data_IF_472596099240
#
_entry.id   IF_472596099240
#
_cell.length_a   1.000
_cell.length_b   1.000
_cell.length_c   1.000
_cell.angle_alpha   90.00
_cell.angle_beta   90.00
_cell.angle_gamma   90.00
#
_symmetry.space_group_name_H-M   'P 1'
#
loop_
_entity.id
_entity.type
_entity.pdbx_description
1 polymer ?
#
# COMPACT_ATOMS: atom_id res chain seq x y z
N UNK A 1 9.62 -26.69 -2.87
CA UNK A 1 8.42 -25.92 -3.50
C UNK A 1 7.68 -25.27 -2.39
N UNK A 2 8.24 -24.20 -1.92
CA UNK A 2 7.76 -23.75 -0.88
C UNK A 2 5.89 -22.62 -1.81
N UNK A 3 4.87 -23.56 -1.34
CA UNK A 3 3.52 -22.82 -1.61
C UNK A 3 3.67 -21.64 -0.49
N UNK A 4 3.57 -20.33 -1.48
CA UNK A 4 3.16 -19.01 -0.75
C UNK A 4 2.06 -19.17 -0.67
N UNK A 5 1.51 -19.58 0.42
CA UNK A 5 0.13 -19.07 1.10
C UNK A 5 0.15 -17.71 1.05
N UNK A 6 -0.99 -16.63 0.30
CA UNK A 6 -1.42 -15.41 0.27
C UNK A 6 -2.19 -15.41 1.14
N UNK A 7 -2.11 -14.03 2.11
CA UNK A 7 -2.51 -14.20 3.23
C UNK A 7 -4.33 -13.29 2.31
N UNK A 8 -4.91 -14.47 2.45
CA UNK A 8 -6.51 -13.94 2.06
C UNK A 8 -6.90 -13.48 3.51
N UNK A 9 -7.10 -12.03 3.42
CA UNK A 9 -8.02 -11.70 4.48
C UNK A 9 -9.61 -11.93 4.47
N UNK A 10 -10.42 -12.80 5.10
CA UNK A 10 -11.51 -13.26 5.61
C UNK A 10 -12.22 -12.89 6.61
N UNK A 11 -13.10 -11.90 6.90
CA UNK A 11 -13.61 -11.11 7.85
C UNK A 11 -15.46 -12.17 8.17
N UNK A 12 -14.77 -13.15 8.60
CA UNK A 12 -15.98 -14.21 9.21
C UNK A 12 -16.48 -13.44 10.97
N UNK A 13 -18.20 -13.18 11.02
CA UNK A 13 -18.56 -13.20 11.79
C UNK A 13 -19.24 -14.60 12.65
N UNK A 14 -18.63 -14.74 13.77
CA UNK A 14 -19.55 -16.03 13.83
C UNK A 14 -20.55 -15.79 15.14
N UNK A 15 -22.07 -15.69 14.80
CA UNK A 15 -22.79 -15.64 15.41
C UNK A 15 -22.99 -15.89 16.87
N UNK A 16 -22.51 -16.57 17.19
CA UNK A 16 -22.14 -16.42 19.18
C UNK A 16 -22.36 -16.41 20.02
N UNK A 17 -22.61 -14.67 19.70
CA UNK A 17 -22.85 -13.63 21.17
C UNK A 17 -23.43 -12.54 20.02
N UNK A 18 -24.26 -11.72 21.19
CA UNK A 18 -25.21 -10.62 20.87
C UNK A 18 -24.45 -9.78 20.16
N UNK A 19 -24.92 -9.53 18.62
CA UNK A 19 -24.01 -8.31 17.98
C UNK A 19 -24.54 -6.92 18.67
N UNK A 20 -23.27 -6.10 19.12
CA UNK A 20 -23.27 -4.80 19.86
C UNK A 20 -22.49 -3.71 18.27
N UNK A 21 -23.19 -2.34 18.97
CA UNK A 21 -22.17 -1.57 18.21
C UNK A 21 -20.98 -1.90 17.88
N UNK A 22 -19.98 -2.21 18.54
CA UNK A 22 -18.15 -2.08 18.83
C UNK A 22 -18.40 -3.58 17.54
N UNK A 23 -18.94 -4.18 17.55
CA UNK A 23 -18.42 -5.70 16.76
C UNK A 23 -19.32 -5.27 15.44
N UNK A 24 -20.31 -4.48 15.54
CA UNK A 24 -20.67 -4.18 13.56
C UNK A 24 -19.32 -3.15 13.38
N UNK A 25 -18.52 -2.42 13.75
CA UNK A 25 -17.93 -1.31 13.68
C UNK A 25 -16.35 -2.39 13.17
N UNK A 26 -15.81 -2.63 13.87
CA UNK A 26 -14.89 -3.90 13.75
C UNK A 26 -15.07 -4.69 12.62
N UNK A 27 -16.22 -5.53 12.31
CA UNK A 27 -16.74 -5.93 10.94
C UNK A 27 -16.88 -4.96 9.73
N UNK A 28 -17.25 -3.94 10.02
CA UNK A 28 -16.87 -3.25 8.67
C UNK A 28 -15.51 -2.51 8.04
N UNK A 29 -14.82 -2.11 9.34
CA UNK A 29 -13.32 -2.08 9.46
C UNK A 29 -12.41 -2.97 8.30
N UNK A 30 -12.85 -4.70 9.44
CA UNK A 30 -12.41 -5.92 8.58
C UNK A 30 -12.82 -5.73 7.69
N UNK A 31 -13.46 -5.38 6.71
CA UNK A 31 -14.25 -5.50 5.35
C UNK A 31 -13.56 -4.83 3.88
N UNK A 32 -13.10 -3.33 4.88
CA UNK A 32 -12.30 -2.52 4.60
C UNK A 32 -11.27 -2.97 4.12
N UNK A 33 -10.47 -3.12 5.35
CA UNK A 33 -9.50 -3.89 5.05
C UNK A 33 -9.73 -5.42 3.76
N UNK A 34 -10.24 -6.11 4.05
CA UNK A 34 -10.52 -7.29 3.21
C UNK A 34 -10.61 -6.92 1.59
N UNK A 35 -10.77 -5.41 1.67
CA UNK A 35 -11.64 -4.99 0.01
C UNK A 35 -10.15 -4.54 -0.61
N UNK A 36 -9.69 -3.35 0.28
CA UNK A 36 -8.32 -3.10 -0.23
C UNK A 36 -6.95 -3.82 -0.91
N UNK A 37 -6.75 -4.87 0.65
CA UNK A 37 -5.91 -5.63 0.21
C UNK A 37 -6.05 -6.58 -1.17
N UNK A 38 -7.26 -7.34 -1.00
CA UNK A 38 -7.63 -8.51 -2.28
C UNK A 38 -7.60 -7.73 -3.21
N UNK A 39 -7.72 -5.96 -3.33
CA UNK A 39 -7.94 -5.70 -4.90
C UNK A 39 -6.96 -5.33 -5.38
N UNK A 40 -5.31 -5.77 -4.50
CA UNK A 40 -4.31 -5.18 -5.05
C UNK A 40 -3.39 -6.94 -5.02
N UNK A 41 -4.44 -8.02 -4.76
CA UNK A 41 -3.50 -9.42 -4.67
C UNK A 41 -2.56 -9.53 -5.34
N UNK A 42 -3.18 -9.15 -6.44
CA UNK A 42 -1.88 -9.77 -7.84
C UNK A 42 -0.80 -9.02 -7.51
N UNK A 43 -0.41 -8.00 -7.06
CA UNK A 43 1.30 -7.48 -6.41
C UNK A 43 1.50 -8.22 -5.22
N UNK A 44 1.15 -9.08 -4.74
CA UNK A 44 1.54 -9.58 -3.27
C UNK A 44 2.85 -9.85 -3.34
N UNK A 45 3.10 -10.86 -4.65
CA UNK A 45 4.62 -11.18 -4.66
C UNK A 45 5.62 -10.38 -4.89
N UNK A 46 5.13 -9.27 -5.72
CA UNK A 46 5.75 -8.45 -5.67
C UNK A 46 6.38 -6.79 -4.35
N UNK A 47 5.11 -7.18 -3.27
CA UNK A 47 5.21 -6.22 -2.17
C UNK A 47 6.47 -7.47 -1.52
N UNK A 48 5.72 -8.67 -1.63
CA UNK A 48 6.74 -9.65 -0.20
C UNK A 48 8.54 -9.56 -0.75
N UNK A 49 8.51 -9.16 -2.02
CA UNK A 49 10.06 -9.55 -2.79
C UNK A 49 10.76 -8.11 -1.87
N UNK A 50 10.11 -7.04 -1.63
CA UNK A 50 10.64 -6.27 -1.14
C UNK A 50 10.47 -5.44 -0.15
N UNK A 51 9.27 -6.11 0.79
CA UNK A 51 8.65 -5.58 2.18
C UNK A 51 8.56 -6.78 3.21
N UNK A 52 8.52 -6.73 4.26
CA UNK A 52 8.69 -7.36 5.85
C UNK A 52 7.19 -8.00 5.50
N UNK A 53 6.95 -9.07 5.91
CA UNK A 53 5.72 -9.76 6.13
C UNK A 53 4.55 -8.89 6.89
N UNK A 54 5.36 -8.77 8.10
CA UNK A 54 4.32 -7.87 8.88
C UNK A 54 3.85 -6.66 8.34
N UNK A 55 3.86 -6.13 7.36
CA UNK A 55 3.99 -4.90 6.10
C UNK A 55 3.11 -4.95 5.46
N UNK A 56 3.37 -6.11 4.96
CA UNK A 56 2.57 -6.91 3.34
C UNK A 56 0.98 -5.72 3.56
N UNK A 57 0.14 -5.96 4.68
CA UNK A 57 -1.19 -5.29 4.91
C UNK A 57 -1.60 -4.16 4.65
N UNK A 58 -0.47 -3.45 5.48
CA UNK A 58 -0.55 -1.83 5.51
C UNK A 58 -0.20 -1.12 4.36
N UNK A 59 1.06 -1.77 3.56
CA UNK A 59 1.81 -1.55 1.93
C UNK A 59 0.46 -1.91 1.07
N UNK A 60 -0.13 -3.14 0.68
CA UNK A 60 -1.45 -3.37 -0.22
C UNK A 60 -2.33 -2.16 0.32
N UNK A 61 -2.59 -1.80 1.68
CA UNK A 61 -3.21 -0.67 1.85
C UNK A 61 -3.56 0.57 0.89
N UNK A 62 -2.07 0.75 1.37
CA UNK A 62 -1.27 2.26 0.94
C UNK A 62 -1.25 2.11 -1.07
N UNK A 63 -1.00 1.30 -0.97
CA UNK A 63 -1.15 0.92 -2.70
C UNK A 63 -2.79 1.15 -2.95
N UNK A 64 -3.78 0.93 -3.02
CA UNK A 64 -4.98 0.78 -3.35
C UNK A 64 -5.30 1.92 -3.06
N UNK A 65 -5.01 2.63 -2.04
CA UNK A 65 -5.33 3.91 -1.28
C UNK A 65 -4.54 4.81 -3.04
N UNK A 66 -3.46 4.43 -3.20
CA UNK A 66 -2.94 5.82 -4.16
C UNK A 66 -2.60 5.16 -5.40
N UNK A 67 -2.83 4.54 -5.93
CA UNK A 67 -3.31 4.22 -7.30
C UNK A 67 -4.71 2.69 -7.89
N UNK A 68 -4.88 2.19 -6.57
CA UNK A 68 -5.84 0.83 -6.83
C UNK A 68 -5.12 -0.31 -7.35
N UNK A 69 -3.53 -0.32 -7.34
CA UNK A 69 -3.31 -1.34 -8.31
C UNK A 69 -2.42 -0.85 -9.50
N UNK A 70 -2.94 0.53 -10.09
CA UNK A 70 -2.47 0.99 -11.51
C UNK A 70 -1.19 1.28 -11.71
N UNK A 71 -0.39 0.48 -12.13
CA UNK A 71 1.47 0.72 -11.58
C UNK A 71 1.54 1.88 -13.20
N UNK A 72 0.86 2.30 -14.02
CA UNK A 72 0.63 3.17 -14.99
C UNK A 72 0.16 4.62 -13.95
N UNK A 73 -0.43 4.79 -13.16
CA UNK A 73 -1.02 5.94 -12.67
C UNK A 73 -0.38 7.09 -12.71
N UNK A 74 -0.96 7.97 -13.02
CA UNK A 74 -0.04 8.98 -12.64
C UNK A 74 -0.89 10.23 -11.97
N UNK A 75 -0.62 10.98 -10.68
CA UNK A 75 -1.15 11.64 -10.38
C UNK A 75 -0.39 13.50 -10.79
N UNK A 76 -1.38 14.08 -10.68
CA UNK A 76 -0.90 15.69 -11.49
C UNK A 76 -1.08 16.63 -9.87
N UNK A 77 -0.03 17.18 -9.83
CA UNK A 77 -0.05 18.15 -8.05
C UNK A 77 0.06 19.48 -9.32
N UNK A 78 -0.85 20.61 -8.32
CA UNK A 78 -0.96 21.74 -8.30
C UNK A 78 0.44 22.58 -8.18
N UNK A 79 1.55 22.51 -7.76
CA UNK A 79 2.78 22.67 -7.85
C UNK A 79 3.72 22.55 -9.21
N UNK A 80 2.98 21.42 -10.19
CA UNK A 80 3.52 21.27 -11.68
C UNK A 80 4.13 20.12 -11.60
N UNK A 81 4.23 19.01 -10.40
CA UNK A 81 5.01 18.07 -10.18
C UNK A 81 4.24 16.62 -10.45
N UNK A 82 4.23 15.93 -10.37
CA UNK A 82 3.80 13.87 -10.81
C UNK A 82 3.95 13.71 -9.52
N UNK A 83 2.89 12.23 -9.37
CA UNK A 83 3.00 11.23 -8.38
C UNK A 83 2.87 9.80 -9.24
N UNK A 84 3.70 8.86 -9.59
CA UNK A 84 3.56 7.86 -10.66
C UNK A 84 3.65 6.73 -10.18
N UNK A 85 3.30 5.39 -10.79
CA UNK A 85 3.37 4.01 -10.01
C UNK A 85 2.29 3.63 -9.36
N UNK A 86 2.95 2.42 -8.71
CA UNK A 86 1.95 1.55 -7.70
C UNK A 86 1.50 2.45 -6.38
N UNK A 87 2.86 3.24 -5.91
CA UNK A 87 2.87 3.91 -4.87
C UNK A 87 3.19 5.52 -4.77
N UNK A 88 2.35 6.08 -6.14
CA UNK A 88 2.29 7.13 -6.52
C UNK A 88 3.78 7.66 -5.74
N UNK A 89 5.30 7.36 -6.15
CA UNK A 89 5.99 8.37 -5.87
C UNK A 89 6.49 9.70 -6.79
N UNK A 90 6.54 11.13 -6.15
CA UNK A 90 6.68 12.14 -6.61
C UNK A 90 7.98 12.02 -7.65
N UNK A 91 7.67 13.60 -7.90
CA UNK A 91 8.89 13.97 -8.67
C UNK A 91 10.31 14.60 -7.96
N UNK A 92 9.76 15.30 -7.34
CA UNK A 92 11.39 15.38 -6.07
C UNK A 92 11.66 14.38 -5.32
N UNK A 93 10.58 13.04 -4.85
CA UNK A 93 11.61 12.26 -4.26
C UNK A 93 12.14 11.22 -4.95
N UNK A 94 11.61 10.82 -6.26
CA UNK A 94 12.43 10.26 -6.83
C UNK A 94 13.99 11.19 -7.14
N UNK A 95 13.77 11.88 -7.92
CA UNK A 95 15.58 12.66 -8.07
C UNK A 95 15.74 12.55 -6.70
N UNK A 96 15.20 13.10 -5.96
CA UNK A 96 16.21 12.54 -4.21
C UNK A 96 16.77 11.31 -3.90
N UNK A 97 15.97 9.95 -4.29
CA UNK A 97 16.24 8.50 -3.59
C UNK A 97 17.76 8.56 -4.76
N UNK A 98 17.14 9.02 -6.56
CA UNK A 98 17.96 8.93 -7.22
C UNK A 98 19.31 9.08 -7.48
N UNK A 99 19.36 10.34 -6.75
CA UNK A 99 21.16 11.10 -6.99
C UNK A 99 21.79 10.62 -5.29
N UNK A 100 21.18 10.22 -4.60
CA UNK A 100 21.10 9.62 -3.42
C UNK A 100 21.80 8.13 -3.24
N UNK A 101 21.44 7.52 -4.32
CA UNK A 101 21.39 6.07 -5.02
C UNK A 101 22.01 5.42 -6.24
N UNK A 102 21.76 6.32 -6.88
CA UNK A 102 22.48 6.14 -8.17
C UNK A 102 20.91 4.99 -9.26
N UNK A 103 20.04 4.90 -8.42
CA UNK A 103 19.33 4.45 -8.99
C UNK A 103 18.39 5.07 -9.98
N UNK A 104 18.05 4.87 -11.07
CA UNK A 104 17.20 5.00 -12.39
C UNK A 104 16.79 4.25 -12.96
N UNK A 105 14.95 4.65 -13.59
CA UNK A 105 14.27 3.72 -13.75
C UNK A 105 13.01 4.76 -13.86
N UNK A 106 12.10 3.87 -14.58
CA UNK A 106 10.53 4.25 -14.89
C UNK A 106 9.81 3.67 -13.62
N UNK A 107 9.29 4.94 -13.17
CA UNK A 107 8.35 4.63 -12.01
C UNK A 107 7.54 3.85 -12.47
N UNK A 108 6.89 3.40 -13.71
CA UNK A 108 5.78 2.78 -14.05
C UNK A 108 5.82 1.54 -14.12
N UNK A 109 7.20 1.10 -14.12
CA UNK A 109 7.66 -0.37 -13.81
C UNK A 109 7.37 -0.89 -12.33
N UNK A 110 6.25 -1.82 -12.00
CA UNK A 110 5.90 -2.12 -10.77
C UNK A 110 7.50 -2.86 -9.90
N UNK A 111 7.99 -3.47 -10.53
CA UNK A 111 9.39 -3.39 -9.77
C UNK A 111 10.30 -2.69 -9.05
N UNK A 112 10.47 -1.55 -9.85
CA UNK A 112 11.68 -0.29 -10.02
C UNK A 112 10.44 0.55 -9.11
N UNK A 113 9.43 0.69 -9.02
CA UNK A 113 8.12 1.68 -7.86
C UNK A 113 8.76 0.70 -6.94
N UNK A 114 8.19 -0.03 -6.78
CA UNK A 114 8.05 -1.04 -5.31
C UNK A 114 9.30 -1.23 -4.55
N UNK A 115 10.67 -1.39 -5.26
CA UNK A 115 11.75 -1.36 -4.61
C UNK A 115 12.34 0.37 -4.29
N UNK A 116 12.04 1.30 -4.92
CA UNK A 116 12.18 2.42 -4.48
C UNK A 116 11.26 2.85 -3.26
N UNK A 117 9.98 2.68 -3.48
CA UNK A 117 8.87 2.85 -2.16
C UNK A 117 9.73 2.07 -0.55
N UNK A 118 9.85 0.61 -0.88
CA UNK A 118 10.29 0.00 -0.01
C UNK A 118 11.66 1.15 0.65
N UNK A 119 12.24 1.40 0.21
CA UNK A 119 13.65 2.02 0.93
C UNK A 119 13.26 2.87 1.87
N UNK A 120 12.28 3.81 0.36
CA UNK A 120 11.63 5.34 1.11
C UNK A 120 10.78 4.95 2.78
N UNK A 121 9.97 3.46 2.61
CA UNK A 121 9.37 3.47 3.64
C UNK A 121 10.38 2.74 4.93
N UNK A 122 11.16 2.15 4.82
CA UNK A 122 12.34 1.81 6.08
C UNK A 122 12.95 2.57 6.12
N UNK A 123 13.38 3.87 5.14
CA UNK A 123 14.30 4.96 5.76
C UNK A 123 13.62 6.32 6.31
N UNK A 124 12.34 6.45 6.04
CA UNK A 124 11.47 7.43 6.46
C UNK A 124 10.30 7.42 7.10
N UNK A 125 9.92 6.26 7.23
CA UNK A 125 8.27 5.77 7.46
C UNK A 125 7.13 6.17 6.59
N UNK A 126 6.06 5.72 7.15
CA UNK A 126 4.89 5.99 5.95
C UNK A 126 4.35 7.44 5.73
N UNK A 127 5.15 8.19 6.25
CA UNK A 127 4.33 9.74 6.43
C UNK A 127 4.46 10.39 4.73
N UNK A 128 5.01 9.58 4.23
CA UNK A 128 5.30 9.74 2.57
C UNK A 128 3.83 9.85 1.72
N UNK A 129 3.00 9.06 2.51
CA UNK A 129 2.03 8.62 2.08
C UNK A 129 0.51 9.05 2.76
N UNK A 130 0.97 10.14 4.16
CA UNK A 130 0.09 10.54 5.06
C UNK A 130 -1.05 12.09 3.87
N UNK A 131 -1.21 12.09 2.71
CA UNK A 131 -2.01 12.66 2.05
C UNK A 131 -3.28 11.94 1.72
N UNK A 132 -3.21 10.29 1.73
CA UNK A 132 -4.40 9.24 1.43
C UNK A 132 -4.41 8.44 3.15
N UNK A 133 -3.48 9.09 4.48
CA UNK A 133 -4.07 8.50 4.97
C UNK A 133 -5.21 7.89 5.86
N UNK A 134 -6.54 9.05 5.53
CA UNK A 134 -7.53 8.63 6.43
C UNK A 134 -7.93 7.13 4.96
N UNK A 135 -7.57 6.85 3.83
CA UNK A 135 -7.75 5.76 3.13
C UNK A 135 -7.74 4.26 4.14
N UNK A 136 -6.06 4.90 4.76
CA UNK A 136 -5.71 3.21 4.69
C UNK A 136 -5.04 3.21 6.35
N UNK A 137 -4.73 4.22 7.01
CA UNK A 137 -4.93 4.06 8.47
C UNK A 137 -6.42 3.56 9.40
N UNK A 138 -6.30 3.30 10.10
CA UNK A 138 -7.43 2.86 11.25
C UNK A 138 -7.83 3.89 12.04
N UNK A 139 -8.61 4.30 12.12
CA UNK A 139 -9.28 5.23 13.26
C UNK A 139 -8.80 5.60 14.71
N UNK A 140 -7.94 4.00 15.17
CA UNK A 140 -7.37 4.09 16.41
C UNK A 140 -5.92 4.33 15.68
N UNK A 141 -5.27 3.86 15.01
CA UNK A 141 -3.90 4.41 15.17
C UNK A 141 -3.01 6.06 14.77
#
# INVERSE_FOLDING_TARGET
MKILLYPVISCLITFNQPVTPEIIYDYKDCKKIEFQVNSVSHWQPLIQKYFREEDVIKVSRIMFCESSGRSKAVGYNTNGTTDVGLMQINDSTYDWISQKLGWYGDRKDPDFNLKMSSWLFYKSGEHHWNSSAKCWKDMND
#
